data_IF_300052456725
#
_entry.id   IF_300052456725
#
_cell.length_a   1.000
_cell.length_b   1.000
_cell.length_c   1.000
_cell.angle_alpha   90.00
_cell.angle_beta   90.00
_cell.angle_gamma   90.00
#
_symmetry.space_group_name_H-M   'P 1'
#
loop_
_entity.id
_entity.type
_entity.pdbx_description
1 polymer ?
#
# COMPACT_ATOMS: atom_id res chain seq x y z
N UNK A 1 -20.58 7.74 -43.52
CA UNK A 1 -20.79 9.55 -42.84
C UNK A 1 -21.02 8.64 -41.63
N UNK A 2 -19.37 9.00 -41.06
CA UNK A 2 -19.22 9.04 -39.47
C UNK A 2 -19.52 9.94 -39.06
N UNK A 3 -20.55 10.39 -38.14
CA UNK A 3 -20.55 11.55 -37.98
C UNK A 3 -19.51 11.45 -36.44
N UNK A 4 -18.91 12.52 -36.86
CA UNK A 4 -17.89 12.79 -35.51
C UNK A 4 -18.52 13.85 -35.14
N UNK A 5 -19.32 13.86 -33.64
CA UNK A 5 -19.66 14.75 -33.16
C UNK A 5 -18.54 15.23 -32.07
N UNK A 6 -17.89 16.30 -32.40
CA UNK A 6 -17.17 16.62 -31.76
C UNK A 6 -17.53 18.04 -30.71
N UNK A 7 -17.62 17.06 -29.37
CA UNK A 7 -18.17 18.32 -28.33
C UNK A 7 -17.85 19.57 -28.29
N UNK A 8 -18.43 20.58 -27.47
CA UNK A 8 -17.81 22.25 -27.47
C UNK A 8 -17.01 22.13 -26.72
N UNK A 9 -15.99 23.00 -26.91
CA UNK A 9 -14.61 23.26 -26.02
C UNK A 9 -15.23 23.31 -24.08
N UNK A 10 -16.45 23.93 -23.71
CA UNK A 10 -16.65 24.10 -23.04
C UNK A 10 -17.57 22.46 -22.41
N UNK A 11 -17.85 21.81 -23.14
CA UNK A 11 -18.33 20.54 -22.85
C UNK A 11 -17.43 19.33 -22.50
N UNK A 12 -16.33 19.98 -23.10
CA UNK A 12 -14.67 19.07 -22.83
C UNK A 12 -14.60 19.45 -21.75
N UNK A 13 -14.41 20.72 -21.33
CA UNK A 13 -13.55 21.25 -20.02
C UNK A 13 -13.80 20.90 -18.76
N UNK A 14 -15.64 20.97 -18.77
CA UNK A 14 -16.52 20.74 -17.80
C UNK A 14 -16.23 19.15 -17.13
N UNK A 15 -16.71 17.81 -18.41
CA UNK A 15 -15.50 16.64 -18.54
C UNK A 15 -14.39 16.50 -18.28
N UNK A 16 -13.47 17.39 -18.13
CA UNK A 16 -12.25 16.89 -17.57
C UNK A 16 -12.07 17.34 -15.74
N UNK A 17 -13.01 18.70 -15.81
CA UNK A 17 -13.00 18.96 -14.62
C UNK A 17 -13.49 18.11 -13.85
N UNK A 18 -15.11 17.32 -13.85
CA UNK A 18 -15.20 16.40 -13.46
C UNK A 18 -14.56 15.15 -13.14
N UNK A 19 -13.66 14.88 -13.61
CA UNK A 19 -12.68 13.56 -13.66
C UNK A 19 -11.86 13.90 -12.97
N UNK A 20 -11.44 14.94 -13.21
CA UNK A 20 -10.10 15.47 -12.19
C UNK A 20 -10.71 15.78 -10.44
N UNK A 21 -11.83 15.84 -10.55
CA UNK A 21 -12.10 16.11 -9.10
C UNK A 21 -12.57 14.12 -8.29
N UNK A 22 -12.56 13.60 -8.97
CA UNK A 22 -13.00 12.26 -8.46
C UNK A 22 -11.56 11.31 -8.19
N UNK A 23 -11.41 10.61 -7.20
CA UNK A 23 -10.52 9.30 -7.11
C UNK A 23 -10.19 8.71 -8.30
N UNK A 24 -8.94 8.65 -8.18
CA UNK A 24 -8.38 7.66 -9.40
C UNK A 24 -8.63 6.17 -9.50
N UNK A 25 -8.99 5.57 -8.46
CA UNK A 25 -9.50 4.39 -8.17
C UNK A 25 -11.19 3.96 -8.46
N UNK A 26 -11.69 4.34 -7.84
CA UNK A 26 -13.15 4.42 -7.96
C UNK A 26 -13.76 5.37 -9.01
N UNK A 27 -13.03 6.44 -9.43
CA UNK A 27 -13.30 7.22 -10.51
C UNK A 27 -15.38 7.79 -9.78
N UNK A 28 -15.78 7.75 -8.23
CA UNK A 28 -16.97 7.89 -7.72
C UNK A 28 -17.06 8.89 -6.88
N UNK A 29 -15.94 8.74 -6.03
CA UNK A 29 -16.16 9.60 -4.64
C UNK A 29 -15.19 11.15 -4.87
N UNK A 30 -15.96 12.21 -4.41
CA UNK A 30 -14.90 13.36 -4.50
C UNK A 30 -13.46 12.98 -3.71
N UNK A 31 -12.13 13.68 -3.80
CA UNK A 31 -11.69 13.57 -3.22
C UNK A 31 -10.90 14.03 -2.19
N UNK A 32 -10.06 13.39 -1.31
CA UNK A 32 -9.60 14.06 0.02
C UNK A 32 -7.93 13.61 0.34
N UNK A 33 -7.16 13.16 -0.74
CA UNK A 33 -6.00 12.65 -0.74
C UNK A 33 -5.56 13.11 -2.40
N UNK A 34 -4.05 13.74 -1.87
CA UNK A 34 -3.10 14.18 -3.13
C UNK A 34 -1.98 13.65 -2.81
N UNK A 35 -1.50 12.76 -3.93
CA UNK A 35 -0.15 12.57 -3.46
C UNK A 35 0.95 13.23 -3.58
N UNK A 36 2.12 14.09 -2.62
CA UNK A 36 3.20 14.92 -2.87
C UNK A 36 3.68 15.08 -4.24
N UNK A 37 4.10 13.78 -5.03
CA UNK A 37 4.89 13.96 -6.11
C UNK A 37 4.21 13.72 -7.64
N UNK A 38 3.37 12.85 -7.28
CA UNK A 38 2.84 12.90 -8.58
C UNK A 38 1.18 13.40 -9.24
N UNK A 39 0.92 13.98 -7.77
CA UNK A 39 -0.31 14.88 -7.59
C UNK A 39 -1.73 13.98 -7.73
N UNK A 40 -1.75 12.73 -8.18
CA UNK A 40 -2.68 11.93 -7.99
C UNK A 40 -3.71 11.61 -6.96
N UNK A 41 -4.90 11.04 -6.82
CA UNK A 41 -5.91 11.57 -6.28
C UNK A 41 -6.88 10.55 -5.85
N UNK A 42 -6.90 10.75 -4.25
CA UNK A 42 -7.74 9.98 -4.20
C UNK A 42 -8.59 10.22 -2.83
N UNK A 43 -9.60 9.00 -2.87
CA UNK A 43 -10.71 9.16 -1.76
C UNK A 43 -10.55 8.35 -0.45
N UNK A 44 -10.21 8.36 0.72
CA UNK A 44 -9.75 7.75 1.83
C UNK A 44 -9.82 6.85 2.23
N UNK A 45 -11.10 6.13 1.59
CA UNK A 45 -11.41 4.67 2.00
C UNK A 45 -10.25 3.52 0.31
N UNK A 46 -10.37 3.77 -0.52
CA UNK A 46 -9.66 3.87 -1.98
C UNK A 46 -8.01 3.19 -1.25
N UNK A 47 -7.68 4.44 -0.82
CA UNK A 47 -6.05 4.79 -0.53
C UNK A 47 -5.88 3.98 0.20
N UNK A 48 -6.58 4.28 1.71
CA UNK A 48 -6.66 3.13 2.87
C UNK A 48 -6.89 1.53 2.86
N UNK A 49 -7.43 1.45 1.63
CA UNK A 49 -7.80 0.15 1.41
C UNK A 49 -6.00 -0.48 0.50
N UNK A 50 -5.98 -0.02 -0.19
CA UNK A 50 -4.82 0.36 -1.26
C UNK A 50 -3.64 -0.29 -0.27
N UNK A 51 -3.57 0.54 0.40
CA UNK A 51 -1.86 1.05 1.45
C UNK A 51 -2.31 -0.72 2.31
N UNK A 52 -3.32 -0.81 2.60
CA UNK A 52 -3.42 -1.94 4.18
C UNK A 52 -2.94 -3.22 3.25
N UNK A 53 -3.82 -3.65 2.21
CA UNK A 53 -3.59 -4.74 0.87
C UNK A 53 -2.39 -4.92 0.64
N UNK A 54 -1.73 -3.89 0.57
CA UNK A 54 -0.14 -4.10 -0.19
C UNK A 54 0.76 -4.05 1.10
N UNK A 55 -0.01 -3.42 1.60
CA UNK A 55 1.20 -3.85 3.22
C UNK A 55 1.45 -5.09 3.59
N UNK A 56 -0.26 -5.53 3.80
CA UNK A 56 -0.25 -7.33 4.15
C UNK A 56 -0.06 -8.32 3.15
N UNK A 57 0.10 -8.03 2.35
CA UNK A 57 0.52 -9.06 1.22
C UNK A 57 1.97 -9.27 1.00
N UNK A 58 2.60 -8.36 1.67
CA UNK A 58 4.36 -8.79 2.09
C UNK A 58 4.78 -9.69 3.40
N UNK A 59 5.48 -10.24 2.66
CA UNK A 59 5.65 -11.50 3.39
C UNK A 59 7.31 -11.18 4.40
N UNK A 60 7.66 -10.38 3.81
CA UNK A 60 8.88 -9.69 4.65
C UNK A 60 10.45 -10.49 4.11
N UNK A 61 9.90 -10.87 2.22
CA UNK A 61 11.01 -11.21 1.66
C UNK A 61 12.28 -10.51 1.12
N UNK A 62 11.67 -9.25 1.31
CA UNK A 62 11.97 -7.99 0.87
C UNK A 62 11.76 -6.57 1.29
N UNK A 63 12.26 -5.56 1.14
CA UNK A 63 11.78 -4.71 1.37
C UNK A 63 10.56 -4.27 0.47
N UNK A 64 8.94 -3.51 1.07
CA UNK A 64 8.02 -3.35 0.59
C UNK A 64 7.76 -1.86 0.21
N UNK A 65 8.04 -1.56 -0.98
CA UNK A 65 8.13 -0.15 -1.45
C UNK A 65 6.34 -0.26 -2.05
N UNK A 66 5.55 0.96 -1.47
CA UNK A 66 4.58 1.10 -1.69
C UNK A 66 4.62 2.12 -3.19
N UNK A 67 3.96 2.05 -4.39
CA UNK A 67 3.93 2.73 -5.33
C UNK A 67 2.20 3.33 -5.75
N UNK A 68 2.49 4.72 -6.40
CA UNK A 68 1.33 4.70 -7.13
C UNK A 68 0.33 3.56 -7.72
N UNK A 69 -0.65 3.57 -7.44
CA UNK A 69 -1.56 2.43 -8.48
C UNK A 69 -1.68 2.64 -10.00
N UNK A 70 -1.55 4.07 -10.20
CA UNK A 70 -1.70 5.05 -11.57
C UNK A 70 -0.55 4.81 -12.28
N UNK A 71 0.62 5.81 -11.66
CA UNK A 71 2.00 5.74 -12.46
C UNK A 71 3.08 4.68 -12.29
N UNK A 72 3.11 4.39 -10.92
CA UNK A 72 3.69 3.41 -9.98
C UNK A 72 5.11 4.16 -9.30
N UNK A 73 4.79 5.14 -9.40
CA UNK A 73 5.76 5.91 -8.57
C UNK A 73 6.15 5.56 -7.26
N UNK A 74 6.96 5.71 -6.32
CA UNK A 74 7.41 5.53 -4.83
C UNK A 74 6.78 6.50 -4.12
N UNK A 75 5.66 5.89 -3.16
CA UNK A 75 5.33 6.56 -1.97
C UNK A 75 6.17 6.69 -0.67
N UNK A 76 6.65 7.58 -0.17
CA UNK A 76 7.07 7.72 0.99
C UNK A 76 6.32 7.58 2.44
N UNK A 77 6.93 6.54 3.06
CA UNK A 77 5.88 5.67 4.23
C UNK A 77 5.69 7.56 5.24
N UNK A 78 5.98 8.34 5.20
CA UNK A 78 5.04 9.48 6.01
C UNK A 78 4.15 10.08 5.09
N UNK A 79 4.10 9.71 3.97
CA UNK A 79 3.05 10.34 3.24
C UNK A 79 1.76 9.35 3.72
N UNK A 80 2.14 8.07 3.31
CA UNK A 80 0.79 7.10 3.58
C UNK A 80 0.48 6.88 5.31
N UNK A 81 1.72 6.88 5.75
CA UNK A 81 1.82 6.53 7.39
C UNK A 81 0.60 6.55 8.71
N UNK A 82 -0.07 7.81 7.90
CA UNK A 82 -0.93 8.57 8.79
C UNK A 82 -2.33 8.57 8.22
N UNK A 83 -3.01 8.41 7.12
CA UNK A 83 -3.63 7.99 6.53
C UNK A 83 -4.47 6.41 6.34
N UNK A 84 -3.89 5.68 7.70
CA UNK A 84 -4.24 4.18 7.74
C UNK A 84 -4.22 4.16 9.28
N UNK A 85 -4.76 2.40 9.83
CA UNK A 85 -4.29 2.59 10.86
C UNK A 85 -3.10 2.07 11.51
N UNK A 86 -2.81 2.48 12.52
CA UNK A 86 -1.61 2.07 13.27
C UNK A 86 -0.99 0.50 13.10
N UNK A 87 -2.01 -0.37 13.84
CA UNK A 87 -1.47 -1.96 12.87
C UNK A 87 -1.20 -2.18 11.62
N UNK A 88 -0.78 -1.79 10.76
CA UNK A 88 -1.05 -1.41 9.68
C UNK A 88 0.62 -0.49 9.07
N UNK A 89 1.04 0.42 9.90
CA UNK A 89 1.89 0.66 10.40
C UNK A 89 3.18 -0.50 10.86
N UNK A 90 2.54 -0.94 11.84
CA UNK A 90 3.46 -1.46 13.03
C UNK A 90 3.76 -2.99 12.51
N UNK A 91 3.20 -3.63 11.03
CA UNK A 91 2.89 -4.72 10.29
C UNK A 91 4.13 -4.37 9.51
N UNK A 92 4.40 -3.25 8.40
CA UNK A 92 5.28 -2.49 7.95
C UNK A 92 6.48 -2.35 8.47
N UNK A 93 6.62 -1.93 9.10
CA UNK A 93 7.88 -1.44 10.38
C UNK A 93 8.20 -3.03 10.75
N UNK A 94 7.73 -4.35 11.00
CA UNK A 94 8.29 -5.05 11.63
C UNK A 94 8.71 -6.05 10.57
N UNK A 95 8.26 -5.70 9.27
CA UNK A 95 8.99 -6.92 8.26
C UNK A 95 9.91 -5.98 7.41
N UNK A 96 9.84 -4.68 7.19
CA UNK A 96 10.54 -3.83 6.89
C UNK A 96 11.92 -3.31 7.33
N UNK A 97 12.76 -3.81 8.90
CA UNK A 97 13.53 -3.11 9.58
C UNK A 97 14.87 -3.91 8.76
N UNK A 98 15.91 -2.99 8.94
CA UNK A 98 17.24 -3.45 8.21
C UNK A 98 17.73 -4.69 8.92
N UNK A 99 18.59 -5.38 8.02
CA UNK A 99 19.53 -6.62 8.76
C UNK A 99 18.26 -7.65 9.43
N UNK A 100 16.81 -7.95 9.13
CA UNK A 100 16.24 -8.13 9.34
C UNK A 100 16.58 -10.26 9.03
N UNK A 101 16.14 -10.54 10.32
CA UNK A 101 16.47 -12.33 9.68
C UNK A 101 15.21 -12.65 8.94
N UNK A 102 15.83 -13.80 8.28
CA UNK A 102 15.32 -14.87 7.31
C UNK A 102 14.14 -15.87 7.59
N UNK A 103 13.87 -15.47 9.04
CA UNK A 103 13.57 -16.54 10.42
C UNK A 103 11.78 -16.02 9.75
N UNK A 104 11.29 -17.36 9.90
CA UNK A 104 9.64 -17.89 9.53
C UNK A 104 9.19 -17.31 10.76
N UNK A 105 7.96 -16.47 10.49
CA UNK A 105 6.96 -16.99 11.99
C UNK A 105 5.95 -17.74 11.80
N UNK A 106 5.24 -17.80 12.94
CA UNK A 106 4.01 -18.86 13.09
C UNK A 106 3.08 -18.23 12.47
N UNK A 107 2.63 -18.97 11.78
CA UNK A 107 1.11 -18.21 11.44
C UNK A 107 0.06 -17.89 12.37
N UNK A 108 0.16 -18.82 13.72
CA UNK A 108 -0.75 -18.66 14.16
C UNK A 108 -0.56 -17.63 15.52
N UNK A 109 0.71 -17.86 16.24
CA UNK A 109 0.93 -17.41 17.46
C UNK A 109 2.65 -15.89 16.94
N UNK A 110 2.72 -15.81 15.84
CA UNK A 110 2.98 -15.12 15.19
C UNK A 110 4.85 -15.12 15.67
N UNK A 111 5.33 -15.78 16.54
CA UNK A 111 6.35 -15.95 17.04
C UNK A 111 7.82 -16.32 16.57
N UNK A 112 8.81 -15.72 16.21
CA UNK A 112 10.25 -16.19 15.51
C UNK A 112 10.49 -17.50 15.19
N UNK A 113 10.43 -18.36 14.51
CA UNK A 113 10.69 -19.66 14.21
C UNK A 113 12.06 -19.66 14.31
N UNK A 114 12.32 -20.08 15.24
CA UNK A 114 14.11 -20.23 15.74
C UNK A 114 14.68 -22.17 14.97
N UNK A 115 15.25 -21.51 14.41
CA UNK A 115 16.35 -22.69 14.02
C UNK A 115 16.59 -24.28 14.63
N UNK A 116 16.29 -25.03 14.46
CA UNK A 116 16.53 -26.15 15.45
C UNK A 116 17.79 -26.26 15.46
N UNK A 117 18.71 -25.66 16.79
CA UNK A 117 20.01 -25.85 17.62
C UNK A 117 20.27 -26.89 17.76
N UNK A 118 21.00 -27.61 17.02
CA UNK A 118 21.32 -28.95 17.11
C UNK A 118 22.58 -29.25 18.03
N UNK A 119 23.01 -28.20 18.39
CA UNK A 119 24.12 -28.30 19.41
C UNK A 119 23.73 -28.04 21.05
N UNK A 120 22.13 -27.78 20.90
CA UNK A 120 21.76 -27.76 22.40
C UNK A 120 21.32 -29.27 22.62
N UNK A 121 22.74 -30.24 23.11
CA UNK A 121 22.43 -31.31 23.33
C UNK A 121 21.37 -31.20 24.83
N UNK A 122 20.71 -32.09 24.82
CA UNK A 122 19.25 -31.62 25.90
C UNK A 122 19.64 -32.74 26.78
N UNK A 123 20.25 -32.22 27.75
CA UNK A 123 20.69 -32.11 29.37
C UNK A 123 19.19 -32.96 29.82
N UNK A 124 19.45 -34.28 29.68
CA UNK A 124 18.57 -34.71 30.21
C UNK A 124 16.40 -34.60 30.55
N UNK A 125 15.95 -35.20 29.96
CA UNK A 125 14.49 -35.52 30.30
C UNK A 125 14.60 -36.77 30.82
N UNK A 126 14.60 -36.62 32.46
CA UNK A 126 14.31 -37.45 33.14
C UNK A 126 12.93 -38.48 33.31
#
# INVERSE_FOLDING_TARGET
>A
MDDESYGTANEITDGIIYWAERCSICFEATMDISLERCRDQYCHECFQRYVTESVMASWGLGVTTLKCPVCYDPIPRDEWCHLVPQSVVDHYDRFNQPFRSFTRCCPHCEEETKPCDYSLKVIGVK
#
